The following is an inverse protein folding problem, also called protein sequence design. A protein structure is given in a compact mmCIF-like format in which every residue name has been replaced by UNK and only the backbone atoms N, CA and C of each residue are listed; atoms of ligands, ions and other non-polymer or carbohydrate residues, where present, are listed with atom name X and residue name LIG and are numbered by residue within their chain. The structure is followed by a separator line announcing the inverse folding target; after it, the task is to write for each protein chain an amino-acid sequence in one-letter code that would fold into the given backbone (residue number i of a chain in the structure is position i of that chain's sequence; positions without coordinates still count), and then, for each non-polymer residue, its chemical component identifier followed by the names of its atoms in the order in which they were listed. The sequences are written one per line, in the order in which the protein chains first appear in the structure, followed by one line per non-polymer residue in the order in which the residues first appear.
data_IF_745089418489
#
_entry.id   IF_745089418489
#
_cell.length_a   1.000
_cell.length_b   1.000
_cell.length_c   1.000
_cell.angle_alpha   90.00
_cell.angle_beta   90.00
_cell.angle_gamma   90.00
#
_symmetry.space_group_name_H-M   'P 1'
#
loop_
_entity.id
_entity.type
_entity.pdbx_description
1 polymer ?
#
# COMPACT_ATOMS: atom_id res chain seq x y z
N UNK A 1 -14.36 -2.15 8.42
CA UNK A 1 -14.17 -1.09 6.37
C UNK A 1 -14.48 -1.93 5.73
N UNK A 2 -14.18 -1.69 4.61
CA UNK A 2 -13.96 -2.32 3.24
C UNK A 2 -12.94 -2.78 2.97
N UNK A 3 -12.98 -3.88 1.98
CA UNK A 3 -11.64 -3.71 1.41
C UNK A 3 -12.45 -3.93 -0.37
N UNK A 4 -10.93 -3.08 -1.18
CA UNK A 4 -10.95 -2.43 -2.07
C UNK A 4 -9.65 -3.29 -2.91
N UNK A 5 -9.74 -2.69 -4.22
CA UNK A 5 -8.76 -3.36 -5.21
C UNK A 5 -9.11 -2.63 -6.37
N UNK A 6 -7.98 -1.35 -6.92
CA UNK A 6 -7.93 -0.42 -8.15
C UNK A 6 -6.69 -0.65 -8.66
N UNK A 7 -6.57 -0.18 -10.11
CA UNK A 7 -5.78 -0.12 -10.51
C UNK A 7 -5.24 1.71 -10.75
N UNK A 8 -5.63 2.59 -9.90
CA UNK A 8 -4.65 3.84 -9.48
C UNK A 8 -6.41 4.64 -8.72
N UNK A 9 -5.44 5.70 -8.45
CA UNK A 9 -6.44 6.46 -7.84
C UNK A 9 -5.76 8.13 -8.07
N UNK A 10 -6.54 8.52 -8.19
CA UNK A 10 -6.40 10.49 -7.77
C UNK A 10 -5.68 10.89 -6.98
N UNK A 11 -5.79 11.98 -6.33
CA UNK A 11 -4.93 12.98 -5.04
C UNK A 11 -6.48 12.27 -4.26
N UNK A 12 -5.38 12.69 -2.81
CA UNK A 12 -6.09 12.66 -1.56
C UNK A 12 -6.61 11.05 -1.47
N UNK A 13 -6.08 9.77 -2.24
CA UNK A 13 -5.97 8.16 -2.09
C UNK A 13 -6.05 7.90 -0.35
N UNK A 14 -7.30 7.21 0.02
CA UNK A 14 -7.35 6.91 1.50
C UNK A 14 -7.27 8.01 2.15
N UNK A 15 -7.44 9.42 2.05
CA UNK A 15 -7.97 10.30 2.60
C UNK A 15 -8.73 9.94 3.82
N UNK A 16 -8.16 10.09 5.36
CA UNK A 16 -9.71 9.87 6.63
C UNK A 16 -9.44 8.59 6.31
N UNK A 17 -9.16 7.31 5.69
CA UNK A 17 -9.20 5.92 5.96
C UNK A 17 -9.03 5.47 7.61
N UNK A 18 -10.05 4.79 8.27
CA UNK A 18 -10.28 5.01 9.40
C UNK A 18 -10.19 3.31 9.79
N UNK A 19 -10.57 2.35 8.66
CA UNK A 19 -10.09 1.20 8.84
C UNK A 19 -10.93 0.36 7.50
N UNK A 20 -10.24 -0.77 7.42
CA UNK A 20 -10.26 -1.21 5.90
C UNK A 20 -8.88 -1.99 5.02
N UNK A 21 -8.99 -2.61 3.87
CA UNK A 21 -7.92 -2.51 3.38
C UNK A 21 -8.33 -2.22 1.92
N UNK A 22 -7.16 -1.00 1.34
CA UNK A 22 -6.93 -0.82 -0.08
C UNK A 22 -6.19 -1.37 -0.74
N UNK A 23 -6.34 -2.14 -2.04
CA UNK A 23 -5.17 -2.07 -2.78
C UNK A 23 -5.19 -1.44 -4.08
N UNK A 24 -4.01 -0.84 -4.36
CA UNK A 24 -3.83 0.42 -5.71
C UNK A 24 -3.12 -0.21 -6.32
N UNK A 25 -3.11 -0.80 -7.77
CA UNK A 25 -2.30 -1.78 -8.60
C UNK A 25 -2.16 -0.64 -9.36
N UNK A 26 -1.70 0.72 -9.37
CA UNK A 26 -1.06 1.59 -10.47
C UNK A 26 -0.76 3.05 -9.90
N UNK A 27 -1.02 4.10 -10.49
CA UNK A 27 -0.32 5.18 -9.96
C UNK A 27 -1.18 6.21 -9.27
N UNK A 28 -0.63 6.74 -7.73
CA UNK A 28 -1.83 7.10 -7.00
C UNK A 28 -1.33 8.19 -6.93
N UNK A 29 -2.23 9.70 -6.85
CA UNK A 29 -2.20 11.21 -6.55
C UNK A 29 -1.41 11.59 -5.53
N UNK A 30 -1.28 12.53 -5.37
CA UNK A 30 -0.78 13.67 -4.49
C UNK A 30 -1.45 13.43 -3.03
N UNK A 31 -0.82 13.57 -1.66
CA UNK A 31 -1.57 13.62 -0.90
C UNK A 31 -2.23 12.20 -0.37
N UNK A 32 -1.39 11.40 -0.61
CA UNK A 32 -2.25 10.05 -0.35
C UNK A 32 -1.98 9.88 1.63
N UNK A 33 -2.91 9.16 1.85
CA UNK A 33 -2.93 8.43 3.47
C UNK A 33 -2.84 10.28 4.28
N UNK A 34 -3.81 10.97 3.84
CA UNK A 34 -3.52 12.25 4.44
C UNK A 34 -4.86 11.93 5.72
N UNK A 35 -4.74 12.52 7.12
CA UNK A 35 -5.86 12.20 8.28
C UNK A 35 -6.13 10.85 8.32
N UNK A 36 -5.78 9.62 7.63
CA UNK A 36 -5.58 8.46 7.72
C UNK A 36 -5.09 7.58 9.18
N UNK A 37 -5.60 7.29 9.55
CA UNK A 37 -6.13 6.62 11.57
C UNK A 37 -5.75 5.25 11.77
N UNK A 38 -6.93 5.02 11.18
CA UNK A 38 -7.16 2.96 10.87
C UNK A 38 -7.17 2.39 9.33
N UNK A 39 -6.29 1.10 9.39
CA UNK A 39 -6.93 0.26 8.33
C UNK A 39 -5.32 -0.13 7.27
N UNK A 40 -5.35 -0.17 6.84
CA UNK A 40 -4.22 -0.78 5.73
C UNK A 40 -4.47 -0.38 4.42
N UNK A 41 -3.01 -0.15 3.66
CA UNK A 41 -3.39 -0.35 2.47
C UNK A 41 -1.96 -0.60 1.52
N UNK A 42 -1.89 -1.39 0.49
CA UNK A 42 -0.76 -2.13 -0.31
C UNK A 42 -0.80 -1.20 -1.55
N UNK A 43 0.20 -0.62 -1.95
CA UNK A 43 0.67 0.05 -3.65
C UNK A 43 1.47 -0.68 -3.80
N UNK A 44 1.43 -0.97 -5.16
CA UNK A 44 1.94 -1.37 -6.31
C UNK A 44 3.03 -0.25 -6.85
N UNK A 45 4.35 0.33 -6.48
CA UNK A 45 5.01 1.07 -6.98
C UNK A 45 6.47 0.85 -7.89
N UNK A 46 5.88 0.11 -8.41
CA UNK A 46 7.38 -0.31 -9.28
C UNK A 46 8.48 1.19 -9.89
N UNK A 47 8.13 1.94 -9.60
CA UNK A 47 8.76 3.42 -10.23
C UNK A 47 9.15 3.86 -9.28
N UNK A 48 8.80 3.11 -8.01
CA UNK A 48 9.50 4.77 -6.77
C UNK A 48 9.23 5.82 -6.86
N UNK A 49 7.82 5.90 -7.15
CA UNK A 49 7.13 7.05 -6.84
C UNK A 49 5.98 7.21 -5.72
N UNK A 50 5.57 6.74 -4.91
CA UNK A 50 4.59 7.05 -3.92
C UNK A 50 5.07 7.62 -3.03
N UNK A 51 6.94 7.31 -2.39
CA UNK A 51 7.17 8.59 -1.52
C UNK A 51 7.06 10.11 -1.83
N UNK A 52 6.88 10.56 -2.72
CA UNK A 52 6.68 12.27 -3.74
C UNK A 52 5.00 12.26 -3.23
N UNK A 53 4.42 11.61 -3.50
CA UNK A 53 3.20 11.51 -3.53
C UNK A 53 2.41 11.69 -2.08
N UNK A 54 3.10 10.79 -0.78
CA UNK A 54 2.61 10.43 0.02
C UNK A 54 2.39 11.93 1.43
N UNK A 55 1.69 11.87 1.98
CA UNK A 55 1.27 12.51 2.67
C UNK A 55 1.88 12.09 4.26
N UNK A 56 3.37 12.48 4.56
CA UNK A 56 4.38 11.83 5.70
C UNK A 56 3.47 12.18 7.19
N UNK A 57 2.52 13.11 6.88
CA UNK A 57 2.41 13.14 8.47
C UNK A 57 1.18 12.57 9.43
N UNK A 58 0.48 12.00 8.56
CA UNK A 58 -0.77 10.48 9.17
C UNK A 58 0.01 9.17 9.13
N UNK A 59 1.23 8.87 7.79
CA UNK A 59 0.77 7.57 7.49
C UNK A 59 2.89 7.37 7.50
N UNK A 60 2.82 6.18 7.97
CA UNK A 60 3.96 5.29 7.56
C UNK A 60 4.08 4.18 6.26
N UNK A 61 4.83 3.72 5.91
CA UNK A 61 5.31 2.92 5.04
C UNK A 61 6.36 2.12 4.32
N UNK A 62 6.51 0.80 4.07
CA UNK A 62 7.21 -0.34 4.20
C UNK A 62 7.25 -1.26 3.17
N UNK A 63 8.48 -1.42 2.45
CA UNK A 63 8.32 -2.34 2.01
C UNK A 63 8.04 -4.17 1.87
N UNK A 64 6.55 -3.95 1.02
CA UNK A 64 5.87 -5.41 1.77
C UNK A 64 6.59 -6.42 2.41
N UNK A 65 7.94 -7.10 1.20
CA UNK A 65 8.29 -8.31 1.91
C UNK A 65 9.30 -8.41 3.07
N UNK A 66 9.21 -6.57 3.79
CA UNK A 66 9.68 -6.83 4.93
C UNK A 66 8.57 -7.09 6.22
N UNK A 67 7.44 -6.74 6.07
CA UNK A 67 6.22 -7.36 6.77
C UNK A 67 6.38 -8.67 7.20
N UNK A 68 5.45 -8.88 8.44
CA UNK A 68 4.17 -9.98 8.98
C UNK A 68 3.67 -10.61 7.50
N UNK A 69 4.38 -12.16 7.16
CA UNK A 69 4.06 -12.82 6.27
C UNK A 69 2.02 -12.81 5.79
N UNK A 70 1.37 -12.55 7.06
CA UNK A 70 -0.15 -12.52 7.12
C UNK A 70 -0.27 -11.37 5.99
N UNK A 71 0.28 -10.25 6.06
CA UNK A 71 0.32 -8.72 5.30
C UNK A 71 0.45 -9.19 3.83
N UNK A 72 1.38 -9.88 3.30
CA UNK A 72 1.93 -10.67 2.51
C UNK A 72 0.54 -11.61 1.92
N UNK A 73 0.52 -12.15 2.15
CA UNK A 73 -0.44 -13.37 1.92
C UNK A 73 -1.99 -12.75 2.17
N UNK A 74 -2.47 -11.58 2.24
CA UNK A 74 -3.54 -10.51 2.64
C UNK A 74 -3.37 -9.93 1.09
N UNK A 75 -2.60 -9.30 0.67
CA UNK A 75 -2.23 -8.55 -0.57
C UNK A 75 -2.58 -9.76 -1.27
N UNK A 76 -1.66 -10.40 -1.47
CA UNK A 76 -1.87 -11.17 -2.75
C UNK A 76 -3.09 -11.75 -2.83
N UNK A 77 -4.43 -12.55 -1.71
CA UNK A 77 -5.36 -12.93 -2.15
C UNK A 77 -6.20 -12.18 -2.74
N UNK A 78 -5.57 -10.52 -2.30
CA UNK A 78 -7.32 -9.57 -2.86
C UNK A 78 -7.04 -9.29 -4.09
N UNK A 79 -5.51 -9.79 -4.42
CA UNK A 79 -5.06 -8.99 -5.81
C UNK A 79 -5.90 -10.45 -6.65
N UNK A 80 -5.56 -11.78 -6.38
CA UNK A 80 -6.46 -13.15 -6.37
C UNK A 80 -7.68 -12.88 -7.21
N UNK A 81 -8.69 -12.65 -5.54
CA UNK A 81 -9.98 -12.18 -5.79
C UNK A 81 -10.52 -10.91 -6.97
N UNK A 82 -9.63 -10.01 -7.21
CA UNK A 82 -9.33 -9.05 -7.94
C UNK A 82 -9.57 -9.49 -9.10
N UNK A 83 -8.18 -10.34 -9.84
CA UNK A 83 -8.19 -11.07 -11.23
C UNK A 83 -9.53 -12.29 -11.43
N UNK A 84 -9.92 -12.76 -10.26
CA UNK A 84 -11.18 -13.58 -10.48
C UNK A 84 -12.78 -12.93 -10.84
N UNK A 85 -12.81 -11.85 -10.26
CA UNK A 85 -13.91 -10.68 -10.10
C UNK A 85 -14.35 -10.14 -11.71
N UNK A 86 -13.18 -9.50 -12.41
CA UNK A 86 -12.65 -8.59 -13.34
C UNK A 86 -11.83 -9.28 -14.36
N UNK A 87 -11.25 -10.30 -14.32
CA UNK A 87 -10.28 -10.85 -15.39
C UNK A 87 -9.11 -9.63 -15.84
N UNK A 88 -8.75 -8.86 -14.46
CA UNK A 88 -7.44 -8.02 -14.66
C UNK A 88 -6.45 -8.20 -14.90
N UNK A 89 -6.01 -8.26 -16.40
CA UNK A 89 -4.73 -7.99 -16.95
C UNK A 89 -3.71 -7.84 -16.22
N UNK A 90 -3.96 -6.39 -15.79
CA UNK A 90 -2.53 -5.99 -14.92
C UNK A 90 -2.36 -6.70 -13.39
N UNK A 91 -3.48 -6.96 -12.80
CA UNK A 91 -3.24 -7.87 -11.68
C UNK A 91 -3.21 -9.24 -11.70
N UNK A 92 -3.50 -9.52 -13.12
CA UNK A 92 -2.70 -11.16 -13.56
C UNK A 92 -0.74 -11.23 -14.11
N UNK A 93 -0.45 -10.32 -14.18
CA UNK A 93 0.81 -9.81 -14.76
C UNK A 93 1.43 -10.04 -13.21
N UNK A 94 1.60 -9.01 -12.54
CA UNK A 94 1.45 -8.92 -11.08
C UNK A 94 1.87 -10.11 -10.12
N UNK A 95 0.30 -11.11 -10.48
CA UNK A 95 0.41 -12.29 -9.75
C UNK A 95 1.04 -13.35 -10.16
N UNK A 96 1.40 -13.42 -11.93
CA UNK A 96 2.35 -14.43 -12.83
C UNK A 96 3.82 -13.89 -12.40
N UNK A 97 4.54 -13.06 -12.06
CA UNK A 97 5.65 -12.41 -11.54
C UNK A 97 5.86 -12.14 -10.51
N UNK A 98 4.98 -12.77 -9.03
CA UNK A 98 4.34 -12.25 -7.81
C UNK A 98 6.03 -11.94 -6.67
N UNK A 99 7.23 -13.29 -6.92
CA UNK A 99 8.32 -13.44 -6.27
C UNK A 99 9.15 -11.65 -6.63
N UNK A 100 9.17 -11.40 -7.96
CA UNK A 100 9.41 -10.26 -8.29
C UNK A 100 9.09 -8.88 -7.60
N UNK A 101 7.35 -8.97 -8.30
CA UNK A 101 5.97 -7.92 -8.21
C UNK A 101 6.27 -7.76 -6.63
N UNK A 102 6.26 -8.46 -5.71
CA UNK A 102 6.58 -8.02 -3.60
C UNK A 102 7.27 -7.23 -3.42
N UNK A 103 8.30 -7.18 -4.53
CA UNK A 103 9.62 -6.19 -3.87
C UNK A 103 8.92 -4.71 -4.24
N UNK A 104 8.23 -4.77 -5.05
CA UNK A 104 7.62 -3.04 -6.07
C UNK A 104 6.07 -3.06 -5.28
N UNK A 105 5.94 -3.67 -4.27
CA UNK A 105 4.93 -3.32 -3.38
C UNK A 105 5.50 -2.95 -1.92
N UNK A 106 4.53 -1.51 -1.60
CA UNK A 106 4.69 -0.78 -0.15
C UNK A 106 3.14 -1.49 0.73
N UNK A 107 3.46 -1.45 1.83
CA UNK A 107 2.50 -1.60 3.13
C UNK A 107 2.37 -0.26 3.86
N UNK A 108 1.32 0.62 3.92
CA UNK A 108 1.46 1.53 4.03
C UNK A 108 -0.09 1.87 5.35
N UNK A 109 0.32 2.53 6.59
CA UNK A 109 -0.07 2.08 7.91
C UNK A 109 -0.70 3.71 8.29
N UNK A 110 -1.50 3.75 9.25
CA UNK A 110 -1.35 5.14 10.03
C UNK A 110 -0.44 4.88 11.25
N UNK A 111 0.12 5.98 11.66
CA UNK A 111 1.01 6.37 12.21
C UNK A 111 0.72 5.43 14.01
N UNK A 112 -0.69 5.87 13.87
CA UNK A 112 -1.39 5.49 15.27
C UNK A 112 -1.33 4.16 15.88
N UNK A 113 -1.49 3.46 14.88
CA UNK A 113 -2.55 1.74 14.96
C UNK A 113 -0.45 1.27 14.26
N UNK A 114 0.35 1.47 13.31
CA UNK A 114 1.24 0.95 12.90
C UNK A 114 1.97 0.10 14.13
N UNK A 115 2.29 0.17 15.31
CA UNK A 115 2.73 -0.59 16.64
C UNK A 115 1.18 -1.64 16.86
N UNK A 116 0.05 -1.91 16.37
CA UNK A 116 -0.52 -3.30 16.14
C UNK A 116 -0.78 -3.93 14.87
N UNK A 117 -0.07 -3.05 13.90
CA UNK A 117 -0.33 -3.70 12.62
C UNK A 117 1.18 -4.73 11.85
N UNK A 118 2.18 -4.29 12.68
CA UNK A 118 3.61 -4.54 12.43
C UNK A 118 4.37 -5.44 13.22
N UNK A 119 3.58 -5.57 14.59
CA UNK A 119 4.11 -6.43 15.71
C UNK A 119 5.12 -5.71 16.30
N UNK A 120 5.91 -6.36 17.24
CA UNK A 120 7.01 -5.83 18.22
C UNK A 120 8.00 -5.57 17.70
N UNK A 121 8.74 -5.49 16.90
CA UNK A 121 9.81 -5.31 15.76
C UNK A 121 9.15 -4.43 14.77
N UNK A 122 9.68 -3.12 14.61
CA UNK A 122 9.19 -2.46 13.98
C UNK A 122 9.90 -2.14 12.55
N UNK A 123 9.80 -2.17 11.79
CA UNK A 123 10.79 -2.86 10.10
C UNK A 123 11.51 -0.83 10.22
N UNK A 124 12.34 -0.75 9.17
CA UNK A 124 12.61 0.67 9.14
C UNK A 124 11.80 1.17 8.32
N UNK A 125 10.74 2.41 8.38
CA UNK A 125 10.00 3.21 7.66
C UNK A 125 10.60 3.51 6.72
N UNK A 126 9.75 3.64 5.28
CA UNK A 126 11.06 4.94 4.44
C UNK A 126 10.45 6.30 5.28
N UNK A 127 11.59 7.10 4.54
CA UNK A 127 11.34 8.37 4.39
C UNK A 127 11.22 9.19 3.47
N UNK A 128 9.69 10.14 3.37
CA UNK A 128 10.07 11.04 2.66
C UNK A 128 11.80 12.13 2.39
N UNK A 129 12.79 11.53 1.57
CA UNK A 129 13.58 12.30 1.27
C UNK A 129 13.30 13.55 0.89
N UNK A 130 13.79 14.73 1.51
CA UNK A 130 13.39 15.95 1.24
C UNK A 130 14.07 16.39 -0.07
N UNK A 131 12.79 17.16 -0.75
CA UNK A 131 13.32 17.28 -2.31
C UNK A 131 13.98 18.52 -2.00
N UNK A 132 15.48 18.37 -2.61
CA UNK A 132 16.50 19.55 -2.55
C UNK A 132 16.05 20.13 -3.36
N UNK A 133 15.81 21.45 -3.15
CA UNK A 133 15.29 22.71 -4.13
C UNK A 133 16.44 22.99 -4.88
#
# INVERSE_FOLDING_TARGET
GAKTVVEGCGANGCEYMTNGRAVILGPAGDNFGAGMTGGAAFIWDPTNRFERIANPDSIDWYPLPEMPTEHIGEAKALIEEHVRRTGSVRAKEILDDWDRAVHDMLMVVPKEIAHLLLGRTKPKAKKKVAAKA
#
